data_IF_160210041163
#
_entry.id   IF_160210041163
#
_cell.length_a   1.000
_cell.length_b   1.000
_cell.length_c   1.000
_cell.angle_alpha   90.00
_cell.angle_beta   90.00
_cell.angle_gamma   90.00
#
_symmetry.space_group_name_H-M   'P 1'
#
loop_
_entity.id
_entity.type
_entity.pdbx_description
1 polymer ?
#
# COMPACT_ATOMS: atom_id res chain seq x y z
N UNK A 1 -8.25 7.38 -2.98
CA UNK A 1 -8.36 7.67 -4.50
C UNK A 1 -7.13 6.82 -5.35
N UNK A 2 -5.72 7.03 -5.04
CA UNK A 2 -4.66 6.44 -5.96
C UNK A 2 -4.95 4.79 -5.92
N UNK A 3 -5.40 4.08 -4.96
CA UNK A 3 -5.73 2.84 -5.16
C UNK A 3 -7.10 2.37 -5.79
N UNK A 4 -8.04 3.61 -6.04
CA UNK A 4 -9.04 3.41 -6.30
C UNK A 4 -8.80 3.50 -7.87
N UNK A 5 -7.83 3.79 -8.72
CA UNK A 5 -7.65 4.28 -9.75
C UNK A 5 -6.08 3.14 -10.24
N UNK A 6 -5.95 1.93 -9.67
CA UNK A 6 -5.44 0.77 -9.51
C UNK A 6 -4.36 0.97 -9.74
N UNK A 7 -3.96 2.09 -8.98
CA UNK A 7 -2.28 2.61 -8.76
C UNK A 7 -1.81 1.88 -7.02
N UNK A 8 -1.28 0.96 -7.18
CA UNK A 8 -0.25 0.12 -5.71
C UNK A 8 0.17 1.59 -5.16
N UNK A 9 0.01 1.55 -3.90
CA UNK A 9 0.71 3.06 -3.05
C UNK A 9 1.82 2.46 -1.77
N UNK A 10 2.84 3.71 -1.83
CA UNK A 10 3.58 3.55 -0.79
C UNK A 10 3.19 4.42 0.32
N UNK A 11 3.16 4.50 1.39
CA UNK A 11 2.20 5.72 2.45
C UNK A 11 3.28 5.31 3.24
N UNK A 12 3.04 6.20 4.72
CA UNK A 12 3.61 6.24 5.78
C UNK A 12 2.39 5.19 6.99
N UNK A 13 3.51 4.33 7.28
CA UNK A 13 3.01 4.06 8.48
C UNK A 13 2.67 4.57 9.33
N UNK A 14 2.49 6.22 10.13
CA UNK A 14 2.08 7.05 10.98
C UNK A 14 0.72 7.47 10.35
N UNK A 15 -0.34 7.17 11.45
CA UNK A 15 -1.62 7.60 11.39
C UNK A 15 -2.47 6.62 10.72
N UNK A 16 -3.72 7.60 10.08
CA UNK A 16 -5.07 6.87 9.30
C UNK A 16 -4.59 5.80 8.38
N UNK A 17 -3.24 5.75 7.29
CA UNK A 17 -2.90 5.26 6.29
C UNK A 17 -2.77 3.75 7.18
N UNK A 18 -2.00 3.15 8.02
CA UNK A 18 -1.62 2.07 8.60
C UNK A 18 -3.02 1.46 8.94
N UNK A 19 -3.79 2.12 9.63
CA UNK A 19 -4.91 1.47 9.97
C UNK A 19 -6.02 1.34 8.93
N UNK A 20 -5.66 1.97 7.82
CA UNK A 20 -6.41 1.80 6.70
C UNK A 20 -5.91 0.69 5.49
N UNK A 21 -4.51 0.05 5.56
CA UNK A 21 -3.62 -0.40 4.45
C UNK A 21 -3.37 -1.53 5.34
N UNK A 22 -3.87 -1.85 6.78
CA UNK A 22 -3.25 -3.27 6.95
C UNK A 22 -4.80 -3.24 8.05
N UNK A 23 -4.84 -5.04 7.47
CA UNK A 23 -5.44 -6.05 8.95
C UNK A 23 -5.19 -7.44 8.89
N UNK A 24 -4.65 -7.48 10.29
CA UNK A 24 -3.71 -8.37 10.65
C UNK A 24 -2.43 -8.51 9.71
N UNK A 25 -1.93 -9.93 9.42
CA UNK A 25 -0.99 -10.02 8.76
C UNK A 25 -1.22 -9.71 6.90
N UNK A 26 -2.47 -9.05 6.47
CA UNK A 26 -2.70 -8.68 5.17
C UNK A 26 -2.54 -7.31 4.92
N UNK A 27 -1.17 -6.81 4.05
CA UNK A 27 -1.05 -5.44 3.45
C UNK A 27 -2.09 -5.30 2.31
N UNK A 28 -2.35 -4.25 2.01
CA UNK A 28 -3.09 -3.25 0.87
C UNK A 28 -2.21 -2.22 0.30
N UNK A 29 -0.94 -2.43 0.84
CA UNK A 29 -0.38 -1.22 0.39
C UNK A 29 1.02 -0.91 0.72
N UNK A 30 2.14 -1.02 0.46
CA UNK A 30 3.54 -0.94 1.53
C UNK A 30 3.38 0.15 2.89
N UNK A 31 3.91 -0.17 3.93
CA UNK A 31 4.01 0.80 4.52
C UNK A 31 5.24 1.27 5.23
N UNK A 32 5.59 2.40 5.13
CA UNK A 32 7.18 2.99 5.29
C UNK A 32 7.34 4.17 6.72
N UNK A 33 8.25 3.95 7.24
CA UNK A 33 8.31 5.42 8.42
C UNK A 33 8.91 5.95 7.61
N UNK A 34 8.45 7.36 7.61
CA UNK A 34 8.77 8.19 6.66
C UNK A 34 9.78 9.27 7.38
N UNK A 35 10.64 8.70 8.31
CA UNK A 35 11.75 9.70 8.48
C UNK A 35 12.77 8.47 8.74
N UNK A 36 12.58 7.46 7.86
CA UNK A 36 13.76 6.64 7.48
C UNK A 36 14.08 6.89 6.10
N UNK A 37 14.38 7.81 5.46
CA UNK A 37 14.65 7.46 3.93
C UNK A 37 15.29 6.11 3.06
N UNK A 38 15.97 5.33 4.16
CA UNK A 38 16.20 3.71 3.37
C UNK A 38 15.04 2.47 3.67
N UNK A 39 13.92 3.57 4.39
CA UNK A 39 12.59 2.48 4.59
C UNK A 39 11.79 2.63 3.43
N UNK A 40 11.89 4.00 3.22
CA UNK A 40 11.35 4.50 2.05
C UNK A 40 11.69 3.88 0.64
N UNK A 41 13.10 4.19 0.44
CA UNK A 41 13.70 3.40 -0.73
C UNK A 41 13.31 1.67 -0.64
N UNK A 42 13.53 1.29 0.47
CA UNK A 42 13.22 -0.39 0.74
C UNK A 42 11.49 -0.52 -0.05
N UNK A 43 10.78 0.09 0.67
CA UNK A 43 9.04 -0.05 0.26
C UNK A 43 9.08 0.43 -1.23
N UNK A 44 9.42 1.18 -1.89
CA UNK A 44 9.67 1.29 -3.02
C UNK A 44 9.86 0.29 -4.14
N UNK A 45 11.48 0.05 -3.61
CA UNK A 45 12.11 -1.08 -4.26
C UNK A 45 11.06 -2.64 -4.20
N UNK A 46 10.63 -2.48 -2.83
CA UNK A 46 9.51 -4.24 -2.61
C UNK A 46 8.41 -4.08 -3.22
N UNK A 47 7.80 -2.79 -3.93
CA UNK A 47 6.49 -2.70 -4.68
C UNK A 47 6.66 -2.88 -6.09
N UNK A 48 8.10 -1.99 -6.27
CA UNK A 48 8.68 -2.39 -7.76
C UNK A 48 9.91 -3.73 -8.56
N UNK A 49 9.97 -4.43 -7.20
CA UNK A 49 10.62 -5.84 -7.52
C UNK A 49 10.20 -6.83 -8.73
N UNK A 50 8.83 -6.37 -9.12
CA UNK A 50 8.68 -7.58 -10.27
C UNK A 50 7.23 -7.01 -10.30
N UNK A 51 6.59 -7.46 -11.82
CA UNK A 51 5.66 -7.43 -12.18
C UNK A 51 3.94 -7.92 -11.49
N UNK A 52 4.32 -9.01 -10.53
CA UNK A 52 3.50 -9.92 -9.80
C UNK A 52 3.77 -9.08 -8.31
N UNK A 53 4.68 -8.44 -8.02
CA UNK A 53 4.57 -7.72 -6.86
C UNK A 53 3.77 -6.39 -7.30
N UNK A 54 4.12 -5.46 -8.05
CA UNK A 54 2.98 -4.63 -8.26
C UNK A 54 1.39 -5.07 -8.80
N UNK A 55 1.32 -6.08 -9.28
CA UNK A 55 0.23 -6.93 -9.27
C UNK A 55 -0.63 -6.68 -8.16
N UNK A 56 -0.12 -7.56 -7.14
CA UNK A 56 -0.33 -8.21 -5.69
C UNK A 56 -1.10 -6.93 -5.18
N UNK A 57 -0.20 -5.83 -4.96
CA UNK A 57 -0.65 -4.75 -4.51
C UNK A 57 -1.40 -3.85 -5.11
N UNK A 58 -1.44 -3.73 -6.49
CA UNK A 58 -2.58 -3.22 -7.30
C UNK A 58 -4.27 -3.59 -6.85
N UNK A 59 -4.17 -5.15 -6.96
CA UNK A 59 -5.03 -6.27 -6.98
C UNK A 59 -5.75 -5.87 -5.45
N UNK A 60 -4.46 -5.76 -3.87
CA UNK A 60 -5.38 -5.74 -2.88
C UNK A 60 -5.78 -4.33 -2.49
N UNK A 61 -5.40 -3.25 -3.07
CA UNK A 61 -5.31 -1.73 -3.27
C UNK A 61 -6.75 -1.50 -3.25
N UNK A 62 -7.08 -2.32 -4.47
CA UNK A 62 -8.30 -2.10 -5.49
C UNK A 62 -9.55 -2.31 -4.33
N UNK A 63 -9.30 -3.96 -4.01
CA UNK A 63 -10.12 -4.60 -3.50
C UNK A 63 -10.72 -4.30 -2.03
N UNK A 64 -9.60 -3.46 -1.07
CA UNK A 64 -9.74 -2.91 -0.57
C UNK A 64 -10.37 -1.21 -0.26
N UNK A 65 -10.63 -0.59 -1.33
CA UNK A 65 -10.91 0.56 -1.55
C UNK A 65 -12.62 -0.17 -1.91
N UNK A 66 -12.73 -1.08 -2.75
CA UNK A 66 -14.26 -1.05 -2.82
C UNK A 66 -15.10 -2.28 -1.50
N UNK A 67 -14.45 -2.87 -0.73
CA UNK A 67 -14.63 -3.36 0.75
C UNK A 67 -14.82 -2.57 1.46
N UNK A 68 -14.78 -1.41 1.59
CA UNK A 68 -14.66 0.08 2.77
C UNK A 68 -15.03 1.26 2.22
N UNK A 69 -14.64 1.75 1.01
CA UNK A 69 -14.48 3.36 1.24
C UNK A 69 -15.07 3.67 -0.33
N UNK A 70 -16.40 3.29 -0.18
CA UNK A 70 -17.49 3.56 -0.83
C UNK A 70 -18.56 4.33 -0.56
N UNK A 71 -18.92 4.85 -1.17
CA UNK A 71 -19.91 6.34 -0.40
C UNK A 71 -21.09 5.54 -0.49
#
# INVERSE_FOLDING_TARGET
EAMSCGLPAVVTRSGGPSESLREGDREFGVLVDPNDPADIARGLLRLLASTQAWDQFQRAGMARVLARYTW
#
